data_IF_349593483837
#
_entry.id   IF_349593483837
#
_cell.length_a   1.000
_cell.length_b   1.000
_cell.length_c   1.000
_cell.angle_alpha   90.00
_cell.angle_beta   90.00
_cell.angle_gamma   90.00
#
_symmetry.space_group_name_H-M   'P 1'
#
loop_
_entity.id
_entity.type
_entity.pdbx_description
1 polymer ?
#
# COMPACT_ATOMS: atom_id res chain seq x y z
N UNK A 1 -3.57 -11.32 -27.88
CA UNK A 1 -4.00 -12.20 -26.59
C UNK A 1 -3.58 -10.41 -25.23
N UNK A 2 -4.27 -10.49 -24.64
CA UNK A 2 -3.80 -9.60 -24.03
C UNK A 2 -3.09 -10.35 -22.69
N UNK A 3 -1.27 -9.85 -22.81
CA UNK A 3 -0.97 -10.09 -21.55
C UNK A 3 -1.27 -9.32 -20.06
N UNK A 4 -1.89 -9.31 -18.94
CA UNK A 4 -2.02 -8.55 -17.89
C UNK A 4 -0.62 -8.44 -17.40
N UNK A 5 0.39 -9.62 -17.52
CA UNK A 5 1.52 -9.63 -16.60
C UNK A 5 2.64 -9.15 -17.82
N UNK A 6 2.57 -8.56 -18.55
CA UNK A 6 3.49 -7.89 -19.61
C UNK A 6 3.10 -6.19 -18.60
N UNK A 7 4.37 -6.42 -17.67
CA UNK A 7 4.63 -5.01 -17.21
C UNK A 7 4.73 -3.77 -17.94
N UNK A 8 4.18 -2.89 -18.64
CA UNK A 8 3.82 -1.60 -19.33
C UNK A 8 3.58 -0.90 -18.34
N UNK A 9 4.39 -0.93 -16.94
CA UNK A 9 3.88 0.42 -16.32
C UNK A 9 5.21 0.59 -15.37
N UNK A 10 4.54 1.84 -14.43
CA UNK A 10 5.15 2.36 -13.43
C UNK A 10 5.34 1.07 -12.48
N UNK A 11 6.72 1.00 -11.76
CA UNK A 11 6.78 0.31 -10.69
C UNK A 11 6.81 0.54 -9.74
N UNK A 12 6.17 0.75 -8.68
CA UNK A 12 6.90 1.54 -7.27
C UNK A 12 7.68 0.12 -6.71
N UNK A 13 9.39 0.15 -6.13
CA UNK A 13 9.46 -0.55 -5.84
C UNK A 13 10.11 -0.06 -4.07
N UNK A 14 9.71 -0.60 -3.40
CA UNK A 14 9.67 -0.40 -1.30
C UNK A 14 10.99 -1.41 -0.90
N UNK A 15 12.13 -0.84 -0.79
CA UNK A 15 12.49 -1.58 0.41
C UNK A 15 12.18 -1.46 1.52
N UNK A 16 11.88 -2.26 2.36
CA UNK A 16 11.32 -2.75 3.54
C UNK A 16 11.95 -1.90 4.61
N UNK A 17 13.14 -2.79 4.54
CA UNK A 17 14.65 -1.69 5.48
C UNK A 17 14.08 -0.53 5.38
N UNK A 18 14.81 0.16 4.30
CA UNK A 18 14.86 1.42 4.10
C UNK A 18 14.01 2.44 4.37
N UNK A 19 12.73 1.40 3.87
CA UNK A 19 11.27 2.51 3.68
C UNK A 19 10.82 2.73 5.74
N UNK A 20 11.44 1.52 6.43
CA UNK A 20 10.89 1.41 7.53
C UNK A 20 12.11 2.91 8.52
N UNK A 21 13.32 2.52 8.02
CA UNK A 21 14.38 3.17 8.74
C UNK A 21 14.30 4.81 8.31
N UNK A 22 13.95 4.62 7.22
CA UNK A 22 13.47 6.63 6.71
C UNK A 22 12.31 7.17 7.12
N UNK A 23 10.91 6.03 7.52
CA UNK A 23 9.73 6.63 8.21
C UNK A 23 9.81 6.97 9.59
N UNK A 24 10.31 6.28 10.21
CA UNK A 24 10.84 6.18 12.21
C UNK A 24 11.89 7.09 11.92
N UNK A 25 13.08 7.34 11.23
CA UNK A 25 14.37 8.82 10.96
C UNK A 25 12.72 9.85 11.33
N UNK A 26 11.95 9.85 10.34
CA UNK A 26 11.46 11.07 10.49
C UNK A 26 10.39 11.34 11.19
N UNK A 27 9.65 10.07 12.16
CA UNK A 27 8.85 10.45 12.93
C UNK A 27 9.05 11.03 13.91
N UNK A 28 10.59 10.02 14.44
CA UNK A 28 11.12 10.75 15.62
C UNK A 28 12.11 11.76 15.70
N UNK A 29 12.34 12.64 14.52
CA UNK A 29 12.47 13.88 14.29
C UNK A 29 11.76 15.07 14.48
N UNK A 30 10.33 14.71 13.81
CA UNK A 30 9.03 15.61 13.82
C UNK A 30 8.67 15.45 15.36
N UNK A 31 8.56 14.35 16.54
CA UNK A 31 8.38 14.20 17.93
C UNK A 31 9.22 14.97 18.83
N UNK A 32 10.67 15.44 18.09
CA UNK A 32 11.77 15.75 18.84
C UNK A 32 11.80 17.42 18.60
N UNK A 33 11.22 17.88 17.42
CA UNK A 33 10.95 19.57 17.37
C UNK A 33 9.58 19.67 18.05
N UNK A 34 8.68 19.09 18.03
CA UNK A 34 7.42 19.74 18.74
C UNK A 34 7.89 20.30 20.14
N UNK A 35 8.30 19.73 20.95
CA UNK A 35 8.79 20.73 22.16
C UNK A 35 9.56 22.06 22.24
N UNK A 36 10.49 21.79 21.19
CA UNK A 36 10.98 23.12 21.16
C UNK A 36 10.28 24.16 19.96
N UNK A 37 9.26 24.28 19.01
CA UNK A 37 8.07 24.76 18.39
C UNK A 37 7.21 25.12 19.53
N UNK A 38 6.97 24.28 20.54
CA UNK A 38 6.06 24.82 21.75
C UNK A 38 6.94 25.64 22.82
N UNK A 39 7.84 25.71 23.13
CA UNK A 39 9.20 26.68 24.03
C UNK A 39 9.02 27.89 22.68
N UNK A 40 8.91 28.27 21.65
CA UNK A 40 9.04 29.52 20.63
C UNK A 40 7.51 30.05 20.80
N UNK A 41 6.58 29.85 21.12
CA UNK A 41 5.51 30.07 21.13
C UNK A 41 5.31 31.53 22.17
N UNK A 42 5.24 32.83 21.50
CA UNK A 42 4.64 33.81 22.42
C UNK A 42 3.50 33.99 21.73
N UNK A 43 1.99 33.34 22.16
CA UNK A 43 0.90 34.34 21.75
C UNK A 43 0.00 34.18 23.42
N UNK A 44 -1.02 34.78 22.91
CA UNK A 44 -2.25 34.43 24.17
C UNK A 44 -3.14 33.40 23.85
N UNK A 45 -3.09 32.82 22.81
CA UNK A 45 -3.19 31.02 22.74
C UNK A 45 -2.24 30.18 23.04
N UNK A 46 -1.17 30.45 23.48
CA UNK A 46 -0.17 29.60 23.84
C UNK A 46 -0.82 28.15 24.65
N UNK A 47 -1.45 28.35 25.80
CA UNK A 47 -1.94 26.76 26.19
C UNK A 47 -2.37 26.14 25.24
N UNK A 48 -3.34 26.56 24.28
CA UNK A 48 -4.01 26.07 23.12
C UNK A 48 -3.12 25.42 22.51
N UNK A 49 -2.47 26.14 21.82
CA UNK A 49 -1.25 25.65 20.98
C UNK A 49 -1.02 24.81 21.18
N UNK A 50 -0.06 24.75 22.74
CA UNK A 50 0.77 23.87 23.07
C UNK A 50 -0.16 22.46 22.99
N UNK A 51 -1.01 22.74 23.65
CA UNK A 51 -2.06 21.79 23.47
C UNK A 51 -2.20 20.77 22.55
N UNK A 52 -2.63 21.57 21.30
CA UNK A 52 -2.49 20.59 20.01
C UNK A 52 -0.88 20.12 19.25
N UNK A 53 -0.11 21.21 19.85
CA UNK A 53 0.62 20.63 19.75
C UNK A 53 1.44 19.16 20.43
N UNK A 54 1.06 18.71 21.38
CA UNK A 54 0.80 17.38 22.31
C UNK A 54 -0.09 16.88 21.22
N UNK A 55 -1.27 16.72 21.38
CA UNK A 55 -2.13 15.82 20.52
C UNK A 55 -1.12 15.31 19.24
N UNK A 56 -0.36 16.32 18.82
CA UNK A 56 0.00 16.10 17.07
C UNK A 56 1.55 15.18 17.53
N UNK A 57 2.04 15.37 18.36
CA UNK A 57 3.34 14.51 19.02
C UNK A 57 2.81 13.17 19.05
N UNK A 58 1.71 12.57 20.22
CA UNK A 58 0.87 11.69 20.35
C UNK A 58 0.64 10.62 18.88
N UNK A 59 0.19 11.42 18.32
CA UNK A 59 -0.12 10.80 16.89
C UNK A 59 1.30 10.50 16.09
N UNK A 60 1.93 11.91 15.79
CA UNK A 60 3.49 10.87 15.17
C UNK A 60 3.88 9.86 15.72
N UNK A 61 4.15 9.76 17.39
CA UNK A 61 4.96 8.63 17.80
C UNK A 61 4.20 7.41 17.46
N UNK A 62 2.13 7.26 17.52
CA UNK A 62 1.90 5.93 17.52
C UNK A 62 2.29 5.62 16.23
N UNK A 63 2.03 6.47 14.89
CA UNK A 63 2.78 6.09 13.22
C UNK A 63 3.79 5.59 13.13
N UNK A 64 4.85 6.25 14.34
CA UNK A 64 6.25 5.77 14.38
C UNK A 64 6.43 4.46 14.89
N UNK A 65 5.51 4.13 16.08
CA UNK A 65 5.90 2.94 16.60
C UNK A 65 4.79 1.75 15.74
N UNK A 66 3.65 2.44 14.84
CA UNK A 66 3.16 1.56 13.98
C UNK A 66 4.05 0.90 12.31
N UNK A 67 5.10 1.94 12.20
CA UNK A 67 6.07 1.56 11.27
C UNK A 67 7.18 0.83 11.80
N UNK A 68 7.56 1.02 12.99
CA UNK A 68 8.46 -0.50 13.90
C UNK A 68 7.72 -1.74 13.34
N UNK A 69 6.76 -1.84 14.45
CA UNK A 69 5.84 -3.42 14.76
C UNK A 69 5.74 -3.44 13.14
N UNK A 70 5.38 -2.56 12.09
CA UNK A 70 5.60 -3.11 10.43
C UNK A 70 6.88 -3.56 10.22
N UNK A 71 8.10 -3.81 10.60
CA UNK A 71 9.25 -3.95 9.99
C UNK A 71 9.69 -4.99 11.09
N UNK A 72 9.38 -4.96 11.91
CA UNK A 72 9.39 -6.22 13.14
C UNK A 72 8.82 -7.72 12.60
N UNK A 73 7.33 -7.41 12.20
CA UNK A 73 6.37 -8.19 11.90
C UNK A 73 6.49 -8.64 10.26
N UNK A 74 6.84 -8.13 9.53
CA UNK A 74 6.92 -8.00 8.18
C UNK A 74 8.48 -8.41 7.80
N UNK A 75 8.64 -9.68 7.00
CA UNK A 75 9.58 -9.95 7.15
C UNK A 75 10.13 -10.41 5.72
N UNK A 76 9.52 -8.97 4.39
CA UNK A 76 9.60 -9.08 3.20
C UNK A 76 10.85 -7.99 3.43
N UNK A 77 11.97 -8.36 1.85
CA UNK A 77 12.83 -7.19 1.65
C UNK A 77 12.54 -6.59 1.02
N UNK A 78 11.61 -6.60 -0.10
CA UNK A 78 10.88 -5.62 -0.69
C UNK A 78 9.51 -6.03 -1.09
N UNK A 79 8.86 -4.50 -1.48
CA UNK A 79 7.47 -5.06 -1.94
C UNK A 79 7.33 -4.06 -3.34
N UNK A 80 6.85 -4.81 -4.70
CA UNK A 80 6.98 -4.06 -5.64
C UNK A 80 5.32 -3.98 -6.23
N UNK A 81 4.47 -2.85 -5.91
CA UNK A 81 3.35 -2.46 -6.82
C UNK A 81 3.61 -1.68 -8.04
N UNK A 82 2.90 -2.82 -9.05
CA UNK A 82 2.64 -2.45 -10.47
C UNK A 82 1.05 -2.01 -10.94
N UNK A 83 1.37 -0.67 -11.65
CA UNK A 83 -0.37 -0.29 -11.83
C UNK A 83 0.10 -0.51 -13.18
N UNK A 84 -1.27 -1.85 -13.93
CA UNK A 84 -1.16 -1.92 -14.77
C UNK A 84 -2.78 -1.81 -15.74
N UNK A 85 -2.43 -0.57 -16.48
CA UNK A 85 -4.01 -0.05 -16.92
C UNK A 85 -4.54 -1.11 -18.12
N UNK A 86 -5.82 -1.10 -18.37
CA UNK A 86 -6.26 -2.47 -19.46
C UNK A 86 -7.10 -1.28 -20.12
N UNK A 87 -6.26 -0.87 -21.45
CA UNK A 87 -6.76 -0.03 -22.82
C UNK A 87 -7.35 -1.42 -23.54
N UNK A 88 -8.73 -0.40 -23.86
CA UNK A 88 -9.40 -1.30 -25.02
C UNK A 88 -9.99 -2.91 -24.51
N UNK A 89 -10.38 -2.94 -23.81
CA UNK A 89 -10.56 -4.11 -23.70
C UNK A 89 -12.09 -4.44 -23.85
N UNK A 90 -12.17 -5.32 -24.70
CA UNK A 90 -13.50 -5.81 -25.18
C UNK A 90 -14.22 -7.09 -24.22
N UNK A 91 -13.11 -7.60 -23.01
CA UNK A 91 -13.40 -8.70 -21.73
C UNK A 91 -14.53 -7.67 -20.85
N UNK A 92 -15.75 -8.38 -20.40
CA UNK A 92 -16.40 -8.22 -19.15
C UNK A 92 -15.50 -8.44 -18.03
N UNK A 93 -16.41 -7.81 -16.86
CA UNK A 93 -15.55 -7.52 -15.80
C UNK A 93 -15.22 -8.93 -15.01
N UNK A 94 -15.90 -9.78 -15.12
CA UNK A 94 -15.69 -11.22 -14.96
C UNK A 94 -14.57 -12.23 -15.55
N UNK A 95 -14.87 -11.44 -16.97
CA UNK A 95 -13.58 -12.38 -17.39
C UNK A 95 -12.20 -11.65 -17.38
N UNK A 96 -12.23 -10.46 -16.69
CA UNK A 96 -10.87 -9.73 -16.45
C UNK A 96 -10.53 -10.47 -15.12
N UNK A 97 -11.51 -10.62 -14.04
CA UNK A 97 -11.07 -11.40 -12.80
C UNK A 97 -11.05 -12.17 -12.97
N UNK A 98 -11.50 -13.59 -13.61
CA UNK A 98 -11.26 -15.10 -13.89
C UNK A 98 -10.02 -14.64 -14.29
N UNK A 99 -9.81 -14.01 -15.53
CA UNK A 99 -7.95 -14.51 -16.13
C UNK A 99 -7.59 -13.52 -15.19
N UNK A 100 -7.05 -12.76 -14.08
CA UNK A 100 -6.58 -12.01 -13.07
C UNK A 100 -6.05 -13.71 -12.12
N UNK A 101 -7.15 -14.10 -11.87
CA UNK A 101 -7.07 -15.24 -10.49
C UNK A 101 -6.71 -15.99 -10.90
N UNK A 102 -6.98 -16.77 -12.53
CA UNK A 102 -6.70 -18.15 -13.14
C UNK A 102 -4.81 -18.00 -13.40
N UNK A 103 -4.21 -16.45 -13.17
CA UNK A 103 -2.77 -16.27 -13.57
C UNK A 103 -1.89 -16.37 -12.34
N UNK A 104 -2.76 -16.34 -10.92
CA UNK A 104 -2.11 -16.26 -10.15
C UNK A 104 -1.29 -17.76 -9.33
N UNK A 105 -0.35 -17.72 -8.80
CA UNK A 105 0.18 -19.04 -8.18
C UNK A 105 -0.63 -19.81 -7.25
N UNK A 106 -0.73 -21.18 -7.27
CA UNK A 106 -1.17 -21.91 -5.82
C UNK A 106 -0.53 -21.87 -4.84
N UNK A 107 -0.88 -21.80 -3.69
CA UNK A 107 -2.50 -21.97 -3.92
C UNK A 107 -3.21 -20.37 -3.95
N UNK A 108 -4.40 -20.77 -4.52
CA UNK A 108 -5.09 -18.95 -4.69
C UNK A 108 -5.96 -18.50 -3.95
N UNK A 109 -5.59 -17.31 -3.31
CA UNK A 109 -6.54 -16.99 -2.37
C UNK A 109 -7.58 -15.82 -3.13
N UNK A 110 -9.09 -16.02 -3.52
CA UNK A 110 -9.68 -14.80 -3.99
C UNK A 110 -10.37 -14.21 -2.22
N UNK A 111 -10.10 -13.05 -1.89
CA UNK A 111 -10.48 -11.82 -1.36
C UNK A 111 -11.52 -11.37 -1.19
N UNK A 112 -12.12 -10.56 -2.14
CA UNK A 112 -13.15 -10.00 -2.11
C UNK A 112 -13.47 -10.05 -3.86
N UNK A 113 -15.12 -10.14 -3.93
CA UNK A 113 -15.62 -9.37 -4.98
C UNK A 113 -16.82 -8.63 -4.76
N UNK A 114 -16.90 -7.80 -5.17
CA UNK A 114 -17.68 -6.88 -5.01
C UNK A 114 -18.14 -5.53 -5.67
N UNK A 115 -19.55 -5.24 -6.37
CA UNK A 115 -19.62 -4.14 -7.25
C UNK A 115 -20.69 -3.26 -6.57
N UNK A 116 -20.44 -1.59 -6.52
CA UNK A 116 -20.64 -0.29 -5.82
C UNK A 116 -20.61 0.33 -7.03
N UNK A 117 -21.61 1.01 -6.96
CA UNK A 117 -21.96 2.26 -7.49
C UNK A 117 -21.05 2.57 -8.84
N UNK A 118 -21.28 1.78 -9.88
CA UNK A 118 -20.71 1.67 -11.22
C UNK A 118 -19.16 1.57 -11.02
N UNK A 119 -18.65 0.86 -9.91
CA UNK A 119 -17.44 0.45 -9.58
C UNK A 119 -17.28 -1.16 -9.47
N UNK A 120 -16.47 -2.15 -9.98
CA UNK A 120 -16.39 -3.05 -9.70
C UNK A 120 -14.88 -3.73 -9.41
N UNK A 121 -15.19 -3.80 -7.67
CA UNK A 121 -13.81 -3.79 -7.02
C UNK A 121 -13.30 -5.76 -6.91
N UNK A 122 -12.52 -6.27 -7.06
CA UNK A 122 -11.92 -7.24 -7.10
C UNK A 122 -10.72 -7.80 -6.46
N UNK A 123 -10.50 -8.18 -5.65
CA UNK A 123 -9.14 -8.75 -5.11
C UNK A 123 -8.81 -9.94 -4.96
N UNK A 124 -7.81 -10.26 -5.06
CA UNK A 124 -7.79 -12.05 -4.78
C UNK A 124 -5.69 -11.96 -4.51
N UNK A 125 -4.99 -13.19 -4.55
CA UNK A 125 -3.64 -13.37 -4.70
C UNK A 125 -3.10 -15.21 -4.28
N UNK A 126 -2.54 -14.91 -4.43
CA UNK A 126 -1.51 -16.79 -4.55
C UNK A 126 0.16 -16.36 -3.79
N UNK A 127 0.21 -17.94 -3.28
CA UNK A 127 0.97 -17.53 -2.35
C UNK A 127 2.00 -18.84 -2.99
N UNK A 128 3.45 -18.52 -3.17
CA UNK A 128 4.68 -18.90 -3.53
C UNK A 128 5.64 -19.42 -2.78
N UNK A 129 5.57 -20.80 -1.96
CA UNK A 129 6.19 -20.54 -0.76
C UNK A 129 8.02 -20.84 -0.98
N UNK A 130 8.28 -21.22 -2.33
CA UNK A 130 9.79 -21.64 -2.65
C UNK A 130 9.84 -20.91 -3.65
N UNK A 131 9.47 -19.58 -4.30
CA UNK A 131 9.79 -18.48 -4.82
C UNK A 131 10.51 -17.52 -4.15
N UNK A 132 11.42 -16.32 -4.34
CA UNK A 132 11.78 -15.25 -3.97
C UNK A 132 10.93 -14.17 -3.35
N UNK A 133 9.41 -13.96 -4.91
CA UNK A 133 8.49 -13.55 -4.55
C UNK A 133 7.49 -14.81 -3.73
N UNK A 134 7.00 -14.77 -2.64
CA UNK A 134 6.35 -15.54 -1.78
C UNK A 134 4.68 -15.47 -1.79
N UNK A 135 4.47 -14.06 -2.14
CA UNK A 135 2.90 -13.64 -2.14
C UNK A 135 3.05 -12.60 -3.17
N UNK A 136 2.33 -12.75 -3.97
CA UNK A 136 1.33 -11.73 -4.82
C UNK A 136 -0.13 -11.64 -4.80
N UNK A 137 -0.46 -10.54 -4.88
CA UNK A 137 -1.85 -10.21 -4.61
C UNK A 137 -2.05 -9.27 -5.73
N UNK A 138 -3.78 -9.11 -5.91
CA UNK A 138 -4.02 -8.35 -7.39
C UNK A 138 -5.23 -7.95 -6.64
N UNK A 139 -5.47 -6.19 -7.34
CA UNK A 139 -6.76 -5.62 -7.48
C UNK A 139 -7.39 -5.01 -8.43
N UNK A 140 -8.78 -5.40 -9.01
CA UNK A 140 -9.09 -4.94 -10.03
C UNK A 140 -9.73 -4.11 -10.32
N UNK A 141 -9.84 -3.01 -10.38
CA UNK A 141 -10.96 -1.81 -10.45
C UNK A 141 -11.29 -1.89 -11.77
N UNK A 142 -12.37 -1.76 -11.85
CA UNK A 142 -13.33 -1.43 -13.44
C UNK A 142 -14.38 -0.38 -13.32
N UNK A 143 -14.27 0.44 -13.88
CA UNK A 143 -15.10 1.93 -13.98
C UNK A 143 -15.74 1.93 -15.53
N UNK A 144 -16.59 3.15 -15.55
CA UNK A 144 -16.97 2.89 -16.94
C UNK A 144 -16.17 3.22 -17.74
N UNK A 145 -15.20 3.88 -17.91
CA UNK A 145 -14.09 4.07 -19.01
C UNK A 145 -12.73 3.66 -18.66
N UNK A 146 -12.60 3.00 -17.36
CA UNK A 146 -11.00 2.95 -16.43
C UNK A 146 -11.36 1.56 -16.14
N UNK A 147 -10.46 0.62 -16.69
CA UNK A 147 -10.00 -0.53 -15.92
C UNK A 147 -9.00 -0.49 -15.70
N UNK A 148 -8.22 -0.81 -14.10
CA UNK A 148 -7.09 -0.67 -13.73
C UNK A 148 -6.70 -2.39 -13.01
N UNK A 149 -5.62 -2.83 -13.74
CA UNK A 149 -5.13 -4.08 -12.23
C UNK A 149 -3.76 -3.43 -11.37
N UNK A 150 -3.86 -3.72 -10.40
CA UNK A 150 -2.70 -3.48 -9.41
C UNK A 150 -2.05 -4.87 -9.09
N UNK A 151 -1.02 -4.93 -9.48
CA UNK A 151 -0.36 -5.94 -8.50
C UNK A 151 0.74 -5.62 -7.78
N UNK A 152 0.74 -6.38 -6.52
CA UNK A 152 1.29 -6.45 -5.51
C UNK A 152 2.23 -7.48 -5.46
N UNK A 153 3.62 -7.19 -5.32
CA UNK A 153 4.42 -8.47 -4.81
C UNK A 153 5.14 -8.27 -3.62
N UNK A 154 5.17 -9.55 -2.68
CA UNK A 154 6.22 -9.34 -1.58
C UNK A 154 7.09 -10.19 -2.15
N UNK A 155 8.36 -9.56 -1.30
CA UNK A 155 9.88 -10.93 -1.78
C UNK A 155 10.45 -10.93 -0.75
N UNK A 156 11.05 -11.83 -0.36
CA UNK A 156 11.70 -12.06 0.95
C UNK A 156 13.06 -12.33 0.97
#
# INVERSE_FOLDING_TARGET
>A
MINPWEVDGNCITVHVKDFVEGATTLTDFLSRVIPYISAEIESEDTSIIVEYLGALKDEIDMIGDAFKRFGDVFDYKTVRIYTMPIKDSVLSDEEIHNMALNMMPNPKLKIIDKVEDGMHLSMGGGIQPFSKTQLIFYTVITKSDEKIIYRIEFEK
#
